data_IF_944207053295
#
_entry.id   IF_944207053295
#
_cell.length_a   1.000
_cell.length_b   1.000
_cell.length_c   1.000
_cell.angle_alpha   90.00
_cell.angle_beta   90.00
_cell.angle_gamma   90.00
#
_symmetry.space_group_name_H-M   'P 1'
#
loop_
_entity.id
_entity.type
_entity.pdbx_description
1 polymer ?
#
# COMPACT_ATOMS: atom_id res chain seq x y z
N UNK A 1 6.68 -29.89 -13.95
CA UNK A 1 6.75 -28.89 -13.26
C UNK A 1 6.41 -29.22 -11.82
N UNK A 2 7.41 -29.16 -10.65
CA UNK A 2 6.55 -29.31 -9.04
C UNK A 2 5.72 -28.02 -9.05
N UNK A 3 4.64 -28.54 -8.34
CA UNK A 3 3.57 -27.23 -8.03
C UNK A 3 4.35 -26.27 -6.73
N UNK A 4 4.51 -25.03 -7.05
CA UNK A 4 4.63 -23.94 -6.17
C UNK A 4 4.39 -23.83 -4.66
N UNK A 5 4.92 -24.18 -3.94
CA UNK A 5 4.22 -24.16 -2.81
C UNK A 5 4.13 -22.67 -1.89
N UNK A 6 3.06 -22.36 -1.55
CA UNK A 6 2.50 -21.21 -0.71
C UNK A 6 2.49 -21.24 0.62
N UNK A 7 2.78 -20.63 1.71
CA UNK A 7 1.87 -20.89 2.74
C UNK A 7 1.03 -20.08 3.04
N UNK A 8 0.75 -19.33 2.37
CA UNK A 8 -0.75 -18.55 2.20
C UNK A 8 -0.99 -17.73 0.82
N UNK A 9 -1.80 -17.68 0.30
CA UNK A 9 -2.61 -17.21 -0.71
C UNK A 9 -3.63 -16.30 -0.59
N UNK A 10 -3.65 -14.42 -0.60
CA UNK A 10 -4.14 -13.42 -0.38
C UNK A 10 -5.03 -13.20 -1.47
N UNK A 11 -5.92 -13.47 -1.99
CA UNK A 11 -6.64 -13.07 -3.02
C UNK A 11 -7.93 -11.56 -3.23
N UNK A 12 -7.37 -10.42 -3.77
CA UNK A 12 -7.62 -9.10 -3.14
C UNK A 12 -6.43 -8.50 -3.29
N UNK A 13 -6.15 -7.71 -4.13
CA UNK A 13 -4.66 -7.09 -4.11
C UNK A 13 -5.13 -5.51 -4.11
N UNK A 14 -6.52 -5.33 -3.35
CA UNK A 14 -6.80 -4.00 -3.09
C UNK A 14 -6.20 -3.63 -1.33
N UNK A 15 -6.08 -2.05 -1.27
CA UNK A 15 -5.45 -1.51 0.07
C UNK A 15 -5.70 -2.84 1.27
N UNK A 16 -6.81 -3.57 1.42
CA UNK A 16 -6.52 -4.30 2.61
C UNK A 16 -6.13 -5.90 2.28
N UNK A 17 -5.65 -5.89 1.30
CA UNK A 17 -4.73 -7.22 0.52
C UNK A 17 -3.67 -6.57 1.00
N UNK A 18 -2.94 -5.52 0.65
CA UNK A 18 -1.88 -4.68 0.42
C UNK A 18 -1.63 -4.47 2.62
N UNK A 19 -2.64 -3.97 3.48
CA UNK A 19 -2.57 -4.15 4.47
C UNK A 19 -2.34 -5.34 5.32
N UNK A 20 -3.06 -6.59 4.74
CA UNK A 20 -2.57 -7.65 5.10
C UNK A 20 -1.46 -8.23 5.24
N UNK A 21 -0.61 -8.20 3.84
CA UNK A 21 0.73 -8.08 3.33
C UNK A 21 1.74 -7.44 4.57
N UNK A 22 1.31 -6.28 4.70
CA UNK A 22 2.04 -5.57 5.79
C UNK A 22 1.96 -5.82 7.05
N UNK A 23 0.98 -6.77 7.70
CA UNK A 23 0.55 -7.04 8.76
C UNK A 23 1.50 -8.15 9.14
N UNK A 24 1.17 -9.19 8.10
CA UNK A 24 1.97 -9.88 8.02
C UNK A 24 3.31 -10.10 8.01
N UNK A 25 4.20 -9.09 7.28
CA UNK A 25 5.44 -8.76 7.78
C UNK A 25 6.00 -8.37 8.92
N UNK A 26 5.21 -7.59 9.46
CA UNK A 26 5.81 -7.00 10.90
C UNK A 26 5.50 -8.03 11.97
N UNK A 27 4.52 -8.96 11.99
CA UNK A 27 4.69 -10.39 13.02
C UNK A 27 5.66 -11.18 12.60
N UNK A 28 6.04 -11.72 11.54
CA UNK A 28 7.35 -12.75 10.57
C UNK A 28 8.34 -12.21 11.47
N UNK A 29 8.30 -10.68 11.16
CA UNK A 29 9.86 -10.32 11.88
C UNK A 29 9.64 -10.42 13.33
N UNK A 30 9.07 -9.88 14.16
CA UNK A 30 8.60 -9.53 15.83
C UNK A 30 8.79 -10.74 16.36
N UNK A 31 8.01 -12.13 15.44
CA UNK A 31 7.98 -13.29 16.37
C UNK A 31 9.85 -14.02 15.76
N UNK A 32 10.32 -13.47 15.07
CA UNK A 32 11.41 -14.12 14.25
C UNK A 32 11.45 -15.58 13.39
N UNK A 33 10.17 -15.36 13.07
CA UNK A 33 9.62 -16.52 12.72
C UNK A 33 10.25 -17.03 10.79
N UNK A 34 10.48 -17.82 10.51
CA UNK A 34 10.79 -18.72 9.13
C UNK A 34 10.28 -17.86 8.05
N UNK A 35 10.54 -17.26 6.84
CA UNK A 35 10.08 -16.73 5.83
C UNK A 35 9.06 -17.14 5.37
N UNK A 36 7.56 -16.71 5.31
CA UNK A 36 6.75 -17.01 4.21
C UNK A 36 6.58 -16.89 3.05
N UNK A 37 6.04 -18.17 2.17
CA UNK A 37 5.96 -17.79 1.22
C UNK A 37 4.30 -17.18 0.76
N UNK A 38 4.37 -15.54 0.67
CA UNK A 38 2.47 -15.81 0.04
C UNK A 38 2.67 -14.96 -1.05
N UNK A 39 1.20 -15.84 -1.54
CA UNK A 39 1.09 -15.51 -3.01
C UNK A 39 -0.30 -14.08 -3.02
N UNK A 40 -0.04 -13.27 -3.47
CA UNK A 40 -1.10 -11.87 -3.66
C UNK A 40 -1.38 -11.87 -4.91
N UNK A 41 -2.95 -11.88 -5.19
CA UNK A 41 -3.92 -12.23 -6.35
C UNK A 41 -5.05 -11.13 -6.72
N UNK A 42 -5.18 -10.49 -8.29
CA UNK A 42 -5.51 -9.54 -7.55
C UNK A 42 -6.38 -9.76 -9.40
N UNK A 43 -8.18 -9.54 -9.38
CA UNK A 43 -8.24 -9.76 -10.86
C UNK A 43 -8.22 -8.74 -11.93
N UNK A 44 -7.72 -7.29 -10.77
CA UNK A 44 -7.88 -6.21 -11.59
C UNK A 44 -6.47 -5.30 -11.39
N UNK A 45 -5.79 -5.43 -10.40
CA UNK A 45 -4.36 -4.69 -9.93
C UNK A 45 -3.64 -5.15 -8.67
N UNK A 46 -2.81 -5.09 -8.12
CA UNK A 46 -1.90 -5.04 -7.17
C UNK A 46 -1.63 -3.56 -6.80
N UNK A 47 -2.31 -3.46 -5.37
CA UNK A 47 -1.99 -1.59 -5.22
C UNK A 47 -3.25 -1.51 -4.75
N UNK A 48 -3.98 -0.82 -5.90
CA UNK A 48 -5.27 -0.38 -5.60
C UNK A 48 -6.44 -1.03 -5.70
N UNK A 49 -6.10 -2.27 -6.19
CA UNK A 49 -7.11 -3.21 -6.63
C UNK A 49 -8.50 -3.01 -7.53
N UNK A 50 -9.83 -2.79 -7.07
CA UNK A 50 -10.55 -2.42 -7.89
C UNK A 50 -10.94 -1.10 -7.41
N UNK A 51 -10.66 -0.57 -6.73
CA UNK A 51 -10.96 0.74 -5.70
C UNK A 51 -10.32 1.72 -6.10
N UNK A 52 -8.92 2.16 -6.66
CA UNK A 52 -8.68 3.26 -6.56
C UNK A 52 -7.40 2.89 -7.83
N UNK A 53 -8.34 2.31 -8.65
CA UNK A 53 -7.86 2.35 -10.36
C UNK A 53 -7.12 3.76 -11.04
N UNK A 54 -5.94 3.83 -11.35
CA UNK A 54 -5.48 4.91 -12.19
C UNK A 54 -6.13 5.38 -13.42
N UNK A 55 -7.00 4.37 -13.87
CA UNK A 55 -7.93 4.46 -15.54
C UNK A 55 -9.22 5.55 -14.77
N UNK A 56 -9.66 5.63 -13.81
CA UNK A 56 -11.01 5.55 -13.40
C UNK A 56 -11.57 6.92 -13.13
N UNK A 57 -12.38 7.37 -13.60
CA UNK A 57 -12.50 9.32 -13.12
C UNK A 57 -11.92 10.00 -12.50
N UNK A 58 -11.36 11.16 -12.86
CA UNK A 58 -10.77 11.97 -11.85
C UNK A 58 -11.70 12.53 -10.91
N UNK A 59 -12.79 12.52 -11.26
CA UNK A 59 -14.06 12.93 -10.01
C UNK A 59 -14.46 12.40 -9.33
N UNK A 60 -13.71 10.62 -9.20
CA UNK A 60 -13.38 9.89 -7.84
C UNK A 60 -12.62 9.84 -7.20
N UNK A 61 -13.19 11.01 -5.97
CA UNK A 61 -12.38 11.32 -4.88
C UNK A 61 -12.41 10.99 -3.73
N UNK A 62 -11.05 10.80 -2.85
CA UNK A 62 -11.38 10.04 -1.95
C UNK A 62 -11.68 10.85 -1.21
N UNK A 63 -12.68 10.78 -0.01
CA UNK A 63 -13.24 11.59 1.03
C UNK A 63 -12.38 11.67 2.29
N UNK A 64 -11.14 10.81 2.25
CA UNK A 64 -10.52 11.14 3.57
C UNK A 64 -9.53 12.16 3.23
N UNK A 65 -8.95 12.85 4.32
CA UNK A 65 -8.06 13.94 3.79
C UNK A 65 -6.69 13.57 3.82
N UNK A 66 -5.95 13.74 3.49
CA UNK A 66 -4.45 13.25 2.55
C UNK A 66 -3.42 12.87 3.16
N UNK A 67 -3.35 13.94 4.26
CA UNK A 67 -2.53 13.68 5.28
C UNK A 67 -3.25 12.64 6.85
N UNK A 68 -4.08 11.90 6.84
CA UNK A 68 -4.95 11.20 7.52
C UNK A 68 -5.20 10.60 6.86
N UNK A 69 -4.52 10.09 5.49
CA UNK A 69 -4.55 8.58 4.41
C UNK A 69 -3.11 7.68 4.46
N UNK A 70 -3.52 6.71 5.56
CA UNK A 70 -2.08 5.83 5.54
C UNK A 70 -2.41 4.39 5.57
N UNK A 71 -1.84 2.98 4.65
CA UNK A 71 -1.91 1.80 4.96
C UNK A 71 -1.18 1.74 5.63
N UNK A 72 -0.28 2.01 6.58
CA UNK A 72 0.43 1.75 8.00
C UNK A 72 -0.37 2.10 8.78
N UNK A 73 -0.10 1.19 9.73
CA UNK A 73 -0.96 1.15 11.25
C UNK A 73 0.08 1.68 12.14
N UNK A 74 -0.32 2.46 13.16
CA UNK A 74 0.77 2.71 14.27
C UNK A 74 -0.13 2.37 15.65
N UNK A 75 0.29 3.26 16.66
CA UNK A 75 -0.25 2.49 18.42
C UNK A 75 -2.14 3.15 18.50
N UNK A 76 -2.18 4.06 17.58
CA UNK A 76 -3.71 4.57 17.64
C UNK A 76 -4.48 3.90 17.02
N UNK A 77 -4.19 2.63 16.27
CA UNK A 77 -4.99 1.54 15.39
C UNK A 77 -5.36 0.63 16.18
N UNK A 78 -6.38 0.09 16.57
CA UNK A 78 -6.83 -0.76 17.30
C UNK A 78 -6.78 -1.94 16.68
N UNK A 79 -6.23 -3.31 16.79
CA UNK A 79 -5.39 -4.12 16.11
C UNK A 79 -4.19 -4.76 17.66
N UNK A 80 -3.85 -6.26 17.23
CA UNK A 80 -3.31 -7.10 17.58
C UNK A 80 -2.20 -7.65 16.68
N UNK A 81 -0.94 -7.42 17.73
CA UNK A 81 0.33 -7.37 17.02
C UNK A 81 0.77 -6.14 17.39
N UNK A 82 2.27 -6.26 16.53
CA UNK A 82 3.11 -4.72 16.74
C UNK A 82 2.64 -3.83 15.60
N UNK A 83 2.62 -2.55 15.81
CA UNK A 83 2.76 -1.72 14.92
C UNK A 83 3.39 -1.69 14.15
N UNK A 84 3.45 -0.81 13.14
CA UNK A 84 4.22 -1.19 11.56
C UNK A 84 3.99 0.10 10.89
N UNK A 85 4.65 1.70 11.53
CA UNK A 85 3.93 2.72 11.09
C UNK A 85 4.61 3.10 10.14
N UNK A 86 4.71 4.23 9.04
CA UNK A 86 5.21 4.88 7.81
C UNK A 86 4.36 5.71 7.29
N UNK A 87 4.80 6.40 6.28
CA UNK A 87 4.31 7.61 5.54
C UNK A 87 2.75 7.50 5.76
N UNK A 88 2.40 8.84 5.78
CA UNK A 88 1.42 9.26 5.15
C UNK A 88 0.53 9.48 3.37
N UNK A 89 0.08 9.61 3.28
CA UNK A 89 0.08 10.11 1.73
C UNK A 89 0.68 11.29 1.16
N UNK A 90 0.95 12.02 2.11
CA UNK A 90 1.43 13.70 2.32
C UNK A 90 2.82 13.65 1.94
N UNK A 91 3.04 12.40 3.18
CA UNK A 91 4.67 12.19 3.50
C UNK A 91 5.29 11.29 2.10
N UNK A 92 4.52 10.32 1.49
CA UNK A 92 4.54 9.61 0.28
C UNK A 92 4.61 10.67 -0.96
N UNK A 93 3.61 11.25 -0.95
CA UNK A 93 4.31 12.56 -2.40
C UNK A 93 5.21 13.22 -1.91
N UNK A 94 5.33 13.65 -0.75
CA UNK A 94 6.86 14.39 -0.79
C UNK A 94 8.09 13.45 -1.18
N UNK A 95 8.04 12.57 -0.89
CA UNK A 95 8.83 11.48 -1.26
C UNK A 95 9.21 11.49 -2.90
N UNK A 96 8.28 11.16 -3.34
CA UNK A 96 7.80 11.05 -5.17
C UNK A 96 8.44 11.77 -5.61
N UNK A 97 7.99 13.38 -5.09
CA UNK A 97 8.17 14.79 -5.62
C UNK A 97 9.91 14.80 -5.67
N UNK A 98 10.69 14.44 -4.09
CA UNK A 98 12.20 14.51 -3.85
C UNK A 98 12.77 13.24 -4.97
N UNK A 99 12.44 12.60 -5.47
CA UNK A 99 12.83 11.43 -6.09
C UNK A 99 12.93 11.94 -7.30
N UNK A 100 11.78 12.60 -8.19
CA UNK A 100 11.26 13.05 -9.45
C UNK A 100 10.91 12.10 -10.28
N UNK A 101 10.81 10.99 -9.80
CA UNK A 101 10.02 10.07 -10.67
C UNK A 101 9.18 8.50 -10.10
N UNK A 102 8.72 8.45 -11.05
CA UNK A 102 7.32 7.33 -10.25
C UNK A 102 6.80 6.43 -11.35
N UNK A 103 6.95 5.19 -10.98
CA UNK A 103 6.73 3.59 -12.06
C UNK A 103 5.36 3.99 -12.72
N UNK A 104 4.83 5.06 -12.42
CA UNK A 104 3.04 4.92 -12.95
C UNK A 104 3.55 6.45 -13.74
N UNK A 105 4.13 6.87 -14.44
CA UNK A 105 4.80 8.60 -14.83
C UNK A 105 4.83 9.59 -14.15
N UNK A 106 5.00 10.34 -15.21
CA UNK A 106 5.65 12.11 -14.71
C UNK A 106 4.27 12.76 -14.14
N UNK A 107 2.80 12.39 -14.77
CA UNK A 107 1.66 12.88 -13.60
C UNK A 107 1.80 12.63 -12.50
N UNK A 108 2.50 11.46 -12.00
CA UNK A 108 2.11 11.08 -10.42
C UNK A 108 3.40 11.80 -9.47
N UNK A 109 4.58 12.69 -10.16
CA UNK A 109 5.21 13.38 -9.94
C UNK A 109 4.59 14.94 -9.95
N UNK A 110 4.13 15.32 -10.98
CA UNK A 110 2.93 16.23 -11.15
C UNK A 110 1.70 16.05 -10.07
N UNK A 111 1.17 15.66 -9.88
CA UNK A 111 0.36 15.59 -8.64
C UNK A 111 0.92 15.86 -7.17
N UNK A 112 1.76 14.71 -7.31
CA UNK A 112 2.66 14.88 -6.21
C UNK A 112 3.57 16.53 -5.78
N UNK A 113 3.75 16.89 -6.37
CA UNK A 113 4.31 18.26 -6.94
C UNK A 113 2.85 19.30 -6.27
N UNK A 114 1.80 19.32 -6.71
CA UNK A 114 0.71 19.91 -6.98
C UNK A 114 0.23 19.66 -5.40
N UNK A 115 0.01 18.42 -4.61
CA UNK A 115 -0.11 18.40 -3.33
C UNK A 115 0.73 18.92 -2.42
N UNK A 116 1.69 18.86 -2.46
CA UNK A 116 3.16 19.15 -1.73
C UNK A 116 3.06 20.54 -1.69
N UNK A 117 2.54 21.56 -2.31
CA UNK A 117 2.97 22.80 -2.66
C UNK A 117 4.14 23.69 -3.31
N UNK A 118 4.70 22.93 -4.07
CA UNK A 118 5.53 23.47 -5.13
C UNK A 118 4.60 24.29 -6.07
#
# INVERSE_FOLDING_TARGET
MSPERFDAVIVGGGPRGVATVLRLVARVRAEGAAPLRVALLDALAIGPGATWRLDQPAAYLNNTQADATTVHPDDSTRMSGPPAPGPDLVDWARRVRAEGAHPAGDWAVEEASALTGA
#
